data_IF_825790276112
#
_entry.id   IF_825790276112
#
_cell.length_a   1.000
_cell.length_b   1.000
_cell.length_c   1.000
_cell.angle_alpha   90.00
_cell.angle_beta   90.00
_cell.angle_gamma   90.00
#
_symmetry.space_group_name_H-M   'P 1'
#
loop_
_entity.id
_entity.type
_entity.pdbx_description
1 polymer ?
#
# COMPACT_ATOMS: atom_id res chain seq x y z
N UNK A 1 8.87 -14.33 -4.44
CA UNK A 1 7.51 -14.58 -5.45
C UNK A 1 7.33 -15.22 -6.41
N UNK A 2 6.97 -16.45 -6.55
CA UNK A 2 7.28 -16.85 -7.81
C UNK A 2 5.89 -17.38 -8.65
N UNK A 3 4.83 -17.10 -8.04
CA UNK A 3 3.10 -17.34 -8.97
C UNK A 3 2.05 -16.19 -8.91
N UNK A 4 2.77 -14.91 -9.36
CA UNK A 4 1.31 -13.92 -9.74
C UNK A 4 0.19 -14.63 -10.13
N UNK A 5 -0.76 -13.45 -9.67
CA UNK A 5 -2.16 -13.79 -10.12
C UNK A 5 -2.68 -12.52 -10.00
N UNK A 6 -3.72 -12.08 -11.12
CA UNK A 6 -4.57 -11.21 -10.94
C UNK A 6 -5.57 -11.60 -9.97
N UNK A 7 -6.35 -9.86 -10.27
CA UNK A 7 -7.27 -9.93 -9.00
C UNK A 7 -8.72 -9.50 -9.65
N UNK A 8 -9.60 -9.41 -9.09
CA UNK A 8 -10.98 -9.68 -8.82
C UNK A 8 -11.60 -8.14 -9.00
N UNK A 9 -11.63 -7.38 -10.23
CA UNK A 9 -12.28 -5.99 -9.34
C UNK A 9 -13.22 -5.91 -8.55
N UNK A 10 -13.42 -4.79 -8.03
CA UNK A 10 -14.23 -4.77 -6.70
C UNK A 10 -13.94 -5.44 -5.57
N UNK A 11 -13.40 -6.44 -5.57
CA UNK A 11 -13.16 -7.50 -4.56
C UNK A 11 -12.43 -6.80 -3.14
N UNK A 12 -12.52 -7.11 -2.45
CA UNK A 12 -11.45 -6.45 -1.17
C UNK A 12 -10.66 -7.44 -0.87
N UNK A 13 -9.04 -7.56 -0.79
CA UNK A 13 -8.54 -8.32 -0.23
C UNK A 13 -7.69 -7.46 0.69
N UNK A 14 -7.21 -8.40 1.45
CA UNK A 14 -6.16 -8.38 2.90
C UNK A 14 -4.82 -8.45 2.11
N UNK A 15 -3.72 -7.02 2.20
CA UNK A 15 -2.21 -6.74 1.82
C UNK A 15 -1.66 -7.05 2.88
N UNK A 16 -0.36 -7.44 3.17
CA UNK A 16 0.63 -7.32 4.31
C UNK A 16 1.35 -6.43 3.40
N UNK A 17 1.78 -5.61 3.99
CA UNK A 17 2.92 -4.39 2.68
C UNK A 17 3.95 -4.11 3.98
N UNK A 18 4.91 -4.57 3.84
CA UNK A 18 6.53 -4.42 4.62
C UNK A 18 6.74 -2.63 4.51
N UNK A 19 7.01 -1.91 5.49
CA UNK A 19 7.41 -0.67 5.79
C UNK A 19 8.62 -0.47 5.78
N UNK A 20 9.49 -1.39 6.18
CA UNK A 20 11.06 -1.51 6.34
C UNK A 20 11.05 -1.04 8.15
N UNK A 21 12.40 -0.91 8.39
CA UNK A 21 12.85 -0.52 9.69
C UNK A 21 12.69 1.08 9.78
N UNK A 22 12.01 1.66 10.66
CA UNK A 22 12.79 2.96 11.74
C UNK A 22 13.04 3.18 13.19
N UNK A 23 13.50 3.95 13.44
CA UNK A 23 13.48 4.47 15.17
C UNK A 23 13.11 5.65 15.46
N UNK A 24 12.48 6.17 15.68
CA UNK A 24 11.65 7.69 16.08
C UNK A 24 11.35 8.01 17.33
N UNK A 25 11.50 9.14 17.93
CA UNK A 25 10.55 9.36 19.11
C UNK A 25 9.81 10.69 18.35
N UNK A 26 8.47 10.29 18.92
CA UNK A 26 7.53 11.33 18.70
C UNK A 26 7.22 12.12 19.83
N UNK A 27 7.92 13.51 19.84
CA UNK A 27 7.73 14.23 20.87
C UNK A 27 6.27 14.89 21.16
N UNK A 28 5.59 15.45 22.17
CA UNK A 28 4.72 16.17 22.62
C UNK A 28 4.77 17.38 21.33
N UNK A 29 3.26 17.26 21.15
CA UNK A 29 2.91 18.24 19.74
C UNK A 29 2.81 17.60 18.66
N UNK A 30 3.90 16.16 18.90
CA UNK A 30 4.15 15.67 16.92
C UNK A 30 2.73 14.50 16.90
N UNK A 31 2.62 14.09 15.72
CA UNK A 31 1.49 13.57 15.55
C UNK A 31 2.47 12.33 14.33
N UNK A 32 1.68 11.24 14.35
CA UNK A 32 1.87 9.98 13.30
C UNK A 32 0.97 10.38 12.49
N UNK A 33 1.28 10.23 11.03
CA UNK A 33 0.87 10.04 9.94
C UNK A 33 0.49 8.81 9.21
N UNK A 34 0.02 8.13 8.57
CA UNK A 34 0.29 7.47 7.27
C UNK A 34 -0.51 7.77 6.28
N UNK A 35 0.22 7.70 5.33
CA UNK A 35 -0.16 8.29 4.00
C UNK A 35 -0.48 7.08 2.80
N UNK A 36 -1.38 6.29 2.56
CA UNK A 36 -1.88 5.31 1.63
C UNK A 36 -2.51 6.57 0.66
N UNK A 37 -1.24 5.43 -1.01
CA UNK A 37 -1.24 5.64 -2.38
C UNK A 37 -1.36 4.45 -3.43
N UNK A 38 -1.34 4.73 -4.73
CA UNK A 38 -0.88 3.51 -5.25
C UNK A 38 0.27 3.93 -6.07
N UNK A 39 1.11 4.86 -5.65
CA UNK A 39 1.96 5.07 -7.03
C UNK A 39 3.14 6.09 -5.19
N UNK A 40 4.37 5.56 -6.11
CA UNK A 40 6.08 6.05 -5.25
C UNK A 40 7.07 6.02 -6.41
N UNK A 41 6.35 7.10 -7.56
CA UNK A 41 7.24 7.30 -8.93
C UNK A 41 7.88 8.70 -8.72
N UNK A 42 9.74 8.35 -8.23
CA UNK A 42 10.31 7.44 -9.68
C UNK A 42 10.90 6.40 -8.69
N UNK A 43 10.75 6.42 -7.35
CA UNK A 43 11.01 5.16 -6.62
C UNK A 43 10.81 3.68 -6.92
N UNK A 44 9.44 3.38 -7.51
CA UNK A 44 8.70 2.07 -8.25
C UNK A 44 8.51 2.98 -8.88
N UNK A 45 8.60 1.61 -10.35
CA UNK A 45 7.86 1.85 -11.72
C UNK A 45 6.25 2.30 -11.53
N UNK A 46 5.29 2.90 -12.01
CA UNK A 46 4.00 3.07 -11.90
C UNK A 46 3.70 1.56 -12.28
N UNK A 47 2.52 0.87 -11.57
CA UNK A 47 1.59 0.22 -12.37
C UNK A 47 0.67 0.18 -13.28
N UNK A 48 0.40 0.29 -14.56
CA UNK A 48 -0.59 0.21 -15.73
C UNK A 48 -1.96 0.60 -15.07
N UNK A 49 -2.29 -1.04 -14.56
CA UNK A 49 -3.36 -1.27 -14.30
C UNK A 49 -3.95 -2.32 -15.09
N UNK A 50 -3.76 -2.88 -15.92
CA UNK A 50 -4.26 -3.09 -16.99
C UNK A 50 -4.21 -5.30 -16.86
N UNK A 51 -3.46 -5.52 -15.49
CA UNK A 51 -3.02 -7.00 -16.01
C UNK A 51 -1.56 -7.16 -16.92
N UNK A 52 -1.32 -6.33 -17.77
CA UNK A 52 -0.37 -6.60 -18.97
C UNK A 52 0.87 -6.74 -17.86
N UNK A 53 2.32 -6.89 -18.65
CA UNK A 53 3.48 -7.07 -18.28
C UNK A 53 3.98 -5.37 -18.49
N UNK A 54 4.04 -4.97 -17.04
CA UNK A 54 4.21 -3.24 -16.84
C UNK A 54 5.45 -2.91 -17.84
N UNK A 55 6.14 -3.52 -17.66
CA UNK A 55 7.69 -2.90 -18.52
C UNK A 55 7.16 -2.62 -19.94
N UNK A 56 6.34 -3.93 -20.80
CA UNK A 56 6.23 -3.43 -22.01
C UNK A 56 4.95 -3.08 -22.48
N UNK A 57 4.10 -2.63 -21.05
CA UNK A 57 2.63 -2.36 -21.82
C UNK A 57 2.61 -0.45 -22.12
N UNK A 58 1.53 -0.60 -23.26
CA UNK A 58 1.87 0.81 -23.69
C UNK A 58 0.49 1.50 -23.33
N UNK A 59 -0.34 0.46 -22.80
CA UNK A 59 -1.83 0.96 -22.56
C UNK A 59 -1.96 1.42 -21.06
N UNK A 60 -2.55 2.35 -20.50
CA UNK A 60 -2.21 3.16 -19.34
C UNK A 60 -3.76 3.15 -19.01
N UNK A 61 -4.58 2.69 -17.24
CA UNK A 61 -5.84 2.69 -17.09
C UNK A 61 -5.90 3.31 -15.71
N UNK A 62 -6.90 4.24 -16.11
CA UNK A 62 -7.09 5.06 -14.05
C UNK A 62 -7.69 3.83 -13.38
N UNK A 63 -7.31 3.45 -12.21
CA UNK A 63 -8.12 2.67 -11.72
C UNK A 63 -8.62 4.05 -9.78
N UNK A 64 -9.79 3.48 -9.66
CA UNK A 64 -10.72 3.85 -8.45
C UNK A 64 -10.09 3.14 -7.62
N UNK A 65 -8.76 3.74 -6.68
CA UNK A 65 -8.43 2.53 -5.20
C UNK A 65 -9.27 2.78 -4.33
N UNK A 66 -9.98 1.71 -3.52
CA UNK A 66 -10.81 1.89 -1.87
C UNK A 66 -10.13 1.24 -0.50
N UNK A 67 -9.94 2.04 0.06
CA UNK A 67 -9.16 1.15 1.25
C UNK A 67 -10.20 1.25 2.13
N UNK A 68 -10.73 0.22 2.76
CA UNK A 68 -11.72 -0.02 3.47
C UNK A 68 -10.89 -0.06 4.83
N UNK A 69 -11.67 0.30 5.77
CA UNK A 69 -11.11 0.61 7.42
C UNK A 69 -12.43 1.10 8.42
N UNK A 70 -13.08 -0.46 8.32
CA UNK A 70 -14.18 -0.47 9.37
C UNK A 70 -14.04 -1.70 9.86
N UNK A 71 -15.18 -1.95 11.10
CA UNK A 71 -14.99 -3.28 11.90
C UNK A 71 -14.86 -4.43 11.03
N UNK A 72 -15.36 -4.79 10.02
CA UNK A 72 -14.77 -6.60 9.32
C UNK A 72 -13.75 -6.16 8.26
N UNK A 73 -13.25 -4.80 8.05
CA UNK A 73 -12.04 -4.98 7.20
C UNK A 73 -11.23 -3.70 8.32
N UNK A 74 -10.65 -4.21 9.23
CA UNK A 74 -9.67 -3.55 10.21
C UNK A 74 -8.46 -3.51 9.66
N UNK A 75 -8.69 -2.48 8.84
CA UNK A 75 -7.13 -2.24 8.02
C UNK A 75 -5.92 -1.46 9.28
N UNK A 76 -4.89 -1.68 9.52
CA UNK A 76 -4.30 -1.05 10.33
C UNK A 76 -2.19 -0.42 10.20
N UNK A 77 -1.81 0.01 11.00
CA UNK A 77 -0.23 0.23 10.54
C UNK A 77 0.46 -0.52 12.12
N UNK A 78 1.32 -1.37 11.86
CA UNK A 78 1.79 -2.07 13.38
C UNK A 78 3.19 -1.21 13.78
N UNK A 79 2.96 -0.77 14.73
CA UNK A 79 4.52 -0.02 15.09
C UNK A 79 4.89 -0.96 16.27
N UNK A 80 6.53 -0.46 16.09
CA UNK A 80 7.02 -1.31 17.12
C UNK A 80 7.23 -0.70 18.48
N UNK A 81 6.40 -0.33 19.05
CA UNK A 81 6.57 0.57 20.31
C UNK A 81 7.44 0.27 21.83
N UNK A 82 8.72 0.79 21.89
CA UNK A 82 9.78 0.62 22.79
C UNK A 82 9.40 1.23 23.81
N UNK A 83 9.04 0.56 24.83
CA UNK A 83 9.28 1.04 26.06
C UNK A 83 10.27 1.74 26.81
N UNK A 84 10.34 2.90 27.62
CA UNK A 84 10.97 3.55 28.50
C UNK A 84 11.56 2.88 29.60
#
# INVERSE_FOLDING_TARGET
>A
MSNPALIEPGKAYCYDIDLWATSNVFKAGHRIRLEISSSNFPRFDRNTNTGNIIAEDTELRPALQTVFHDSKHPSYVSLALVPR
#
